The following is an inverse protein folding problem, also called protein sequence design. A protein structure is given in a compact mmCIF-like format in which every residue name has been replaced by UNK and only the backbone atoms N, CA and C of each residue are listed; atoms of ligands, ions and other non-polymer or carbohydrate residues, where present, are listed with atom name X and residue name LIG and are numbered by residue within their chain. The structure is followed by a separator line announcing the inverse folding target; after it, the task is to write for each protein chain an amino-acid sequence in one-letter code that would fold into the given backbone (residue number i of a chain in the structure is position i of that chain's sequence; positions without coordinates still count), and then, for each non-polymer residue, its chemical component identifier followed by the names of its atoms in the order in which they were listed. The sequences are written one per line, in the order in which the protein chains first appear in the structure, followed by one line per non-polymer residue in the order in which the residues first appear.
data_IF_784117628762
#
_entry.id   IF_784117628762
#
_cell.length_a   1.000
_cell.length_b   1.000
_cell.length_c   1.000
_cell.angle_alpha   90.00
_cell.angle_beta   90.00
_cell.angle_gamma   90.00
#
_symmetry.space_group_name_H-M   'P 1'
#
loop_
_entity.id
_entity.type
_entity.pdbx_description
1 polymer ?
#
# COMPACT_ATOMS: atom_id res chain seq x y z
N UNK A 1 -14.21 1.22 0.64
CA UNK A 1 -13.47 1.62 -0.52
C UNK A 1 -12.62 2.53 -0.14
N UNK A 2 -11.59 2.91 0.22
CA UNK A 2 -10.96 3.58 0.75
C UNK A 2 -9.36 3.85 -0.75
N UNK A 3 -9.90 4.77 -0.83
CA UNK A 3 -8.75 5.61 -1.75
C UNK A 3 -7.62 6.29 -0.95
N UNK A 4 -6.38 5.92 -1.28
CA UNK A 4 -5.46 6.55 -0.72
C UNK A 4 -5.13 7.36 -1.26
N UNK A 5 -5.24 9.36 -1.04
CA UNK A 5 -4.57 10.35 -1.28
C UNK A 5 -3.54 10.40 -0.83
N UNK A 6 -2.15 10.14 -1.15
CA UNK A 6 -1.41 10.46 -0.78
C UNK A 6 -0.63 12.05 -1.20
N UNK A 7 -0.57 12.91 -0.30
CA UNK A 7 0.26 14.18 -1.06
C UNK A 7 0.98 14.58 -2.26
N UNK A 8 0.80 14.67 -3.13
CA UNK A 8 1.31 15.27 -4.43
C UNK A 8 1.18 16.47 -3.67
N UNK A 9 2.74 17.44 -3.43
CA UNK A 9 2.19 19.01 -3.36
C UNK A 9 1.58 19.82 -4.97
N UNK A 10 0.29 20.19 -4.18
CA UNK A 10 -0.49 20.32 -4.79
C UNK A 10 -0.02 21.76 -4.89
N UNK A 11 0.59 22.26 -6.14
CA UNK A 11 0.71 24.07 -6.26
C UNK A 11 -0.15 24.29 -7.30
N UNK A 12 -1.67 24.01 -6.67
CA UNK A 12 -2.80 24.96 -7.79
C UNK A 12 -2.70 26.35 -6.89
N UNK A 13 -2.81 26.99 -7.25
CA UNK A 13 -2.84 28.44 -6.90
C UNK A 13 -4.07 28.59 -6.93
N UNK A 14 -5.07 28.36 -6.53
CA UNK A 14 -6.88 29.07 -6.74
C UNK A 14 -6.48 30.45 -6.91
N UNK A 15 -6.78 30.53 -8.27
CA UNK A 15 -7.27 31.97 -8.46
C UNK A 15 -8.94 31.91 -8.53
N UNK A 16 -9.78 32.22 -8.02
CA UNK A 16 -11.23 32.10 -7.68
C UNK A 16 -11.61 33.47 -8.93
N UNK A 17 -12.06 33.20 -9.72
CA UNK A 17 -12.76 33.90 -11.20
C UNK A 17 -13.81 33.27 -11.60
N UNK A 18 -15.40 33.33 -12.10
CA UNK A 18 -15.92 33.02 -12.00
C UNK A 18 -16.36 31.78 -13.03
N UNK A 19 -17.16 31.08 -12.27
CA UNK A 19 -17.94 30.05 -12.75
C UNK A 19 -17.11 28.85 -13.64
N UNK A 20 -16.06 28.84 -13.94
CA UNK A 20 -15.32 27.93 -15.15
C UNK A 20 -14.10 27.08 -14.20
N UNK A 21 -14.86 26.14 -13.58
CA UNK A 21 -13.35 25.19 -13.31
C UNK A 21 -12.47 24.90 -14.30
N UNK A 22 -11.55 25.57 -14.94
CA UNK A 22 -11.00 24.57 -15.93
C UNK A 22 -9.90 24.10 -15.07
N UNK A 23 -10.60 22.52 -15.12
CA UNK A 23 -9.21 20.97 -14.38
C UNK A 23 -8.32 21.16 -15.41
N UNK A 24 -7.04 21.39 -15.46
CA UNK A 24 -6.25 21.37 -15.66
C UNK A 24 -5.39 19.91 -15.40
N UNK A 25 -6.09 19.05 -14.34
CA UNK A 25 -5.36 17.93 -14.06
C UNK A 25 -5.59 16.90 -15.20
N UNK A 26 -4.69 15.98 -15.48
CA UNK A 26 -5.39 14.27 -16.58
C UNK A 26 -6.21 14.05 -14.96
N UNK A 27 -7.20 13.99 -15.27
CA UNK A 27 -8.52 13.35 -14.25
C UNK A 27 -8.78 12.07 -14.05
N UNK A 28 -7.84 11.12 -13.96
CA UNK A 28 -8.05 9.81 -13.77
C UNK A 28 -7.79 9.45 -12.82
N UNK A 29 -8.57 8.38 -12.20
CA UNK A 29 -8.93 7.49 -10.79
C UNK A 29 -8.28 6.07 -10.94
N UNK A 30 -7.64 5.51 -10.15
CA UNK A 30 -7.60 3.80 -9.93
C UNK A 30 -8.71 3.49 -9.29
N UNK A 31 -8.86 2.22 -9.46
CA UNK A 31 -9.88 1.14 -8.72
C UNK A 31 -9.10 0.61 -8.14
N UNK A 32 -9.02 -0.01 -7.32
CA UNK A 32 -8.31 -1.91 -6.98
C UNK A 32 -9.56 -2.36 -6.45
N UNK A 33 -10.12 -3.73 -6.68
CA UNK A 33 -10.60 -4.22 -6.38
C UNK A 33 -10.10 -5.60 -5.98
N UNK A 34 -10.46 -6.08 -4.53
CA UNK A 34 -9.61 -6.72 -3.75
C UNK A 34 -10.26 -8.44 -4.46
N UNK A 35 -11.57 -8.71 -5.25
CA UNK A 35 -11.95 -9.83 -5.52
C UNK A 35 -12.48 -10.48 -4.37
N UNK A 36 -12.45 -11.96 -4.63
CA UNK A 36 -12.96 -13.01 -3.44
C UNK A 36 -11.60 -13.92 -2.75
N UNK A 37 -11.18 -14.09 -1.59
CA UNK A 37 -10.43 -15.27 -1.11
C UNK A 37 -10.61 -16.62 -1.89
N UNK A 38 -9.29 -16.23 -2.25
CA UNK A 38 -8.92 -17.65 -2.43
C UNK A 38 -9.36 -17.80 -4.16
N UNK A 39 -10.30 -16.64 -4.88
CA UNK A 39 -10.41 -16.89 -6.29
C UNK A 39 -9.65 -16.37 -7.33
N UNK A 40 -8.26 -15.71 -6.59
CA UNK A 40 -7.18 -15.13 -7.88
C UNK A 40 -7.87 -14.08 -8.92
N UNK A 41 -8.72 -13.57 -8.21
CA UNK A 41 -9.95 -12.60 -9.43
C UNK A 41 -9.58 -10.84 -8.59
N UNK A 42 -8.52 -10.61 -8.35
CA UNK A 42 -8.07 -9.34 -7.70
C UNK A 42 -7.99 -8.26 -9.64
N UNK A 43 -8.76 -7.04 -9.18
CA UNK A 43 -8.62 -6.18 -10.54
C UNK A 43 -8.36 -5.10 -10.52
N UNK A 44 -7.65 -4.20 -11.48
CA UNK A 44 -7.05 -2.68 -11.15
C UNK A 44 -8.18 -2.32 -12.64
N UNK A 45 -9.11 -1.47 -12.17
CA UNK A 45 -9.87 -0.59 -13.28
C UNK A 45 -9.29 0.98 -13.48
N UNK A 46 -9.58 1.77 -14.40
CA UNK A 46 -9.04 2.72 -14.69
C UNK A 46 -10.27 3.84 -15.91
N UNK A 47 -10.61 4.53 -14.46
CA UNK A 47 -11.42 5.07 -15.22
C UNK A 47 -10.78 6.80 -15.93
N UNK A 48 -11.05 7.69 -16.60
CA UNK A 48 -10.47 8.84 -16.99
C UNK A 48 -12.36 9.70 -16.79
N UNK A 49 -12.22 10.72 -16.52
CA UNK A 49 -12.92 12.02 -16.17
C UNK A 49 -13.19 12.24 -17.67
N UNK A 50 -11.87 12.82 -18.63
CA UNK A 50 -11.90 13.59 -19.79
C UNK A 50 -12.49 12.81 -21.17
N UNK A 51 -12.23 11.61 -20.77
CA UNK A 51 -13.24 10.58 -21.70
C UNK A 51 -14.58 10.09 -21.48
N UNK A 52 -15.05 10.43 -19.79
CA UNK A 52 -15.85 9.19 -19.57
C UNK A 52 -15.95 8.29 -19.32
N UNK A 53 -14.82 7.47 -19.79
CA UNK A 53 -14.77 5.76 -19.92
C UNK A 53 -14.34 5.20 -18.63
N UNK A 54 -14.36 4.08 -18.44
CA UNK A 54 -14.31 2.75 -17.34
C UNK A 54 -13.39 1.91 -18.37
N UNK A 55 -12.25 1.47 -18.12
CA UNK A 55 -11.47 0.27 -18.31
C UNK A 55 -11.93 -0.66 -17.05
N UNK A 56 -12.28 -2.36 -17.31
CA UNK A 56 -12.50 -2.45 -16.21
C UNK A 56 -11.25 -3.81 -15.89
N UNK A 57 -10.92 -3.76 -16.73
CA UNK A 57 -9.84 -5.02 -16.47
C UNK A 57 -8.35 -4.20 -16.85
N UNK A 58 -8.37 -3.21 -16.95
CA UNK A 58 -7.13 -2.40 -17.12
C UNK A 58 -5.68 -2.83 -16.95
N UNK A 59 -5.34 -3.41 -15.90
CA UNK A 59 -4.07 -4.45 -15.57
C UNK A 59 -3.99 -5.49 -16.16
N UNK A 60 -4.81 -6.67 -16.61
CA UNK A 60 -4.97 -7.74 -17.54
C UNK A 60 -5.43 -7.42 -18.73
N UNK A 61 -5.89 -6.60 -19.02
CA UNK A 61 -6.16 -6.50 -20.60
C UNK A 61 -4.59 -6.11 -21.64
N UNK A 62 -3.29 -5.08 -20.87
CA UNK A 62 -2.48 -4.45 -20.71
C UNK A 62 -1.32 -5.91 -20.70
N UNK A 63 -1.45 -6.30 -19.33
CA UNK A 63 -0.06 -7.30 -18.75
C UNK A 63 -0.49 -8.70 -19.12
N UNK A 64 -1.81 -9.04 -19.76
CA UNK A 64 -1.83 -10.44 -20.53
C UNK A 64 -2.15 -11.35 -19.21
N UNK A 65 -2.17 -11.27 -17.90
CA UNK A 65 -2.03 -11.43 -16.90
C UNK A 65 -2.91 -11.31 -15.58
N UNK A 66 -3.41 -11.85 -15.06
CA UNK A 66 -4.10 -11.23 -13.80
C UNK A 66 -3.50 -10.74 -12.61
N UNK A 67 -4.02 -10.31 -11.92
CA UNK A 67 -3.28 -9.09 -10.68
C UNK A 67 -2.95 -10.30 -9.45
N UNK A 68 -3.89 -10.88 -9.32
CA UNK A 68 -3.55 -11.56 -8.17
C UNK A 68 -4.81 -12.51 -6.68
N UNK A 69 -4.75 -12.76 -6.30
CA UNK A 69 -5.49 -12.81 -5.37
C UNK A 69 -5.52 -12.21 -3.68
N UNK A 70 -6.75 -11.30 -3.54
CA UNK A 70 -6.71 -10.04 -2.21
C UNK A 70 -5.65 -9.06 -2.50
N UNK A 71 -5.55 -8.10 -3.36
CA UNK A 71 -4.74 -7.37 -3.55
C UNK A 71 -6.11 -5.77 -3.00
N UNK A 72 -5.12 -5.68 -1.70
CA UNK A 72 -5.78 -4.46 -0.62
C UNK A 72 -5.12 -3.47 -0.84
N UNK A 73 -4.27 -3.58 -1.14
CA UNK A 73 -3.70 -1.38 -1.18
C UNK A 73 -3.04 -1.16 -3.07
N UNK A 74 -3.02 0.23 -3.06
CA UNK A 74 -2.70 0.66 -4.25
C UNK A 74 -2.15 2.46 -3.98
N UNK A 75 -0.90 2.46 -4.33
CA UNK A 75 -0.27 3.65 -3.69
C UNK A 75 0.71 4.12 -4.92
N UNK A 76 0.67 5.42 -5.64
CA UNK A 76 1.80 5.94 -6.38
C UNK A 76 2.90 6.52 -5.52
N UNK A 77 4.11 6.24 -6.38
CA UNK A 77 5.01 7.05 -6.08
C UNK A 77 5.95 7.21 -7.25
N UNK A 78 6.51 8.38 -7.52
CA UNK A 78 6.98 8.69 -8.58
C UNK A 78 6.61 8.46 -9.62
N UNK A 79 7.14 7.68 -10.54
CA UNK A 79 6.62 7.48 -12.11
C UNK A 79 5.65 5.79 -12.01
N UNK A 80 5.60 5.23 -10.76
CA UNK A 80 5.30 4.01 -10.75
C UNK A 80 3.69 3.82 -9.85
N UNK A 81 3.02 2.96 -9.95
CA UNK A 81 1.69 2.31 -9.33
C UNK A 81 2.46 1.29 -8.76
N UNK A 82 2.35 0.96 -7.15
CA UNK A 82 2.65 -0.11 -6.02
C UNK A 82 1.31 -0.69 -6.11
N UNK A 83 1.13 -1.89 -6.13
CA UNK A 83 -0.38 -2.43 -5.86
C UNK A 83 0.04 -3.79 -4.82
N UNK A 84 -0.36 -4.04 -3.79
CA UNK A 84 -0.36 -4.97 -2.75
C UNK A 84 -1.11 -5.71 -2.75
N UNK A 85 -0.63 -7.12 -3.20
CA UNK A 85 -1.61 -8.29 -3.35
C UNK A 85 -1.15 -9.41 -2.36
N UNK A 86 -1.89 -9.49 -1.23
CA UNK A 86 -1.52 -10.15 0.39
C UNK A 86 -1.74 -11.57 -0.06
N UNK A 87 -2.58 -12.24 -0.44
CA UNK A 87 -2.33 -13.53 -0.64
C UNK A 87 -1.99 -14.10 -1.50
N UNK A 88 -1.94 -13.65 -2.78
CA UNK A 88 -0.57 -13.85 -3.49
C UNK A 88 0.49 -13.67 -3.12
N UNK A 89 1.19 -12.69 -1.69
CA UNK A 89 2.39 -12.79 -1.57
C UNK A 89 3.12 -11.78 -2.29
N UNK A 90 2.57 -10.79 -2.84
CA UNK A 90 3.29 -10.30 -3.81
C UNK A 90 3.40 -8.55 -3.92
N UNK A 91 4.17 -7.52 -4.24
CA UNK A 91 3.71 -6.57 -4.85
C UNK A 91 4.53 -6.43 -5.82
N UNK A 92 2.74 -5.97 -7.08
CA UNK A 92 3.45 -5.86 -8.11
C UNK A 92 3.37 -4.06 -8.50
N UNK A 93 4.06 -4.00 -9.35
CA UNK A 93 4.80 -2.88 -9.42
C UNK A 93 4.66 -2.50 -11.34
N UNK A 94 3.88 -1.19 -11.22
CA UNK A 94 3.40 -1.05 -12.91
C UNK A 94 3.65 0.53 -13.20
N UNK A 95 4.12 0.75 -14.42
CA UNK A 95 4.77 2.00 -14.68
C UNK A 95 3.05 2.95 -15.28
N UNK A 96 2.63 3.65 -13.95
CA UNK A 96 1.74 4.63 -13.80
C UNK A 96 1.35 5.18 -15.18
N UNK A 97 2.29 5.22 -16.31
CA UNK A 97 1.64 6.29 -17.69
C UNK A 97 1.03 5.50 -18.56
N UNK A 98 1.90 4.20 -18.64
CA UNK A 98 1.25 3.02 -19.71
C UNK A 98 0.69 1.91 -19.05
N UNK A 99 0.32 1.61 -17.65
CA UNK A 99 -0.08 0.50 -17.22
C UNK A 99 0.76 -0.79 -17.53
N UNK A 100 1.75 -0.79 -18.03
CA UNK A 100 3.08 -1.94 -17.70
C UNK A 100 3.09 -2.28 -17.05
N UNK A 101 3.47 -4.07 -16.39
CA UNK A 101 4.18 -4.22 -15.44
C UNK A 101 5.97 -3.76 -15.41
N UNK A 102 6.38 -3.74 -14.39
CA UNK A 102 7.79 -3.26 -14.25
C UNK A 102 8.30 -4.66 -13.65
N UNK A 103 7.84 -4.64 -12.43
CA UNK A 103 8.50 -5.84 -11.58
C UNK A 103 7.06 -6.41 -11.04
N UNK A 104 7.08 -7.69 -10.38
CA UNK A 104 6.63 -8.13 -9.35
C UNK A 104 7.45 -8.54 -8.57
N UNK A 105 7.30 -8.20 -7.13
CA UNK A 105 8.49 -8.48 -6.11
C UNK A 105 7.72 -9.63 -4.66
N UNK A 106 8.48 -10.65 -5.25
CA UNK A 106 8.00 -11.37 -4.17
C UNK A 106 7.68 -11.65 -2.48
N UNK A 107 6.59 -11.80 -1.75
CA UNK A 107 6.89 -11.48 -0.70
C UNK A 107 6.92 -12.74 0.52
N UNK A 108 7.86 -13.74 0.11
CA UNK A 108 7.98 -15.30 0.42
C UNK A 108 9.07 -15.26 1.58
N UNK A 109 9.09 -16.05 2.56
CA UNK A 109 10.23 -16.13 3.69
C UNK A 109 11.41 -17.28 2.78
N UNK A 110 12.14 -17.39 3.20
CA UNK A 110 13.33 -18.32 2.59
C UNK A 110 12.86 -19.76 2.69
N UNK A 111 11.77 -19.82 3.55
CA UNK A 111 11.24 -21.76 3.09
C UNK A 111 9.95 -21.77 2.55
N UNK A 112 9.71 -20.61 1.92
CA UNK A 112 8.28 -20.35 0.71
C UNK A 112 7.24 -20.59 1.31
N UNK A 113 7.58 -19.82 2.95
CA UNK A 113 5.97 -19.02 3.54
C UNK A 113 5.77 -17.88 2.79
N UNK A 114 4.11 -17.50 2.52
CA UNK A 114 3.52 -16.70 2.34
C UNK A 114 4.10 -15.25 3.49
N UNK A 115 4.10 -13.93 3.28
CA UNK A 115 4.52 -12.96 4.21
C UNK A 115 2.68 -12.20 4.56
N UNK A 116 1.98 -12.27 3.66
CA UNK A 116 0.81 -11.52 3.40
C UNK A 116 0.94 -10.38 3.57
N UNK A 117 1.39 -9.61 2.45
CA UNK A 117 1.47 -7.81 2.61
C UNK A 117 0.65 -7.51 2.61
N UNK A 118 0.32 -6.24 3.56
CA UNK A 118 -1.13 -5.67 3.85
C UNK A 118 -1.03 -4.41 2.96
N UNK A 119 -0.46 -3.17 3.59
CA UNK A 119 -0.12 -1.76 3.21
C UNK A 119 1.59 -1.37 2.88
N UNK A 120 1.45 -0.24 2.20
CA UNK A 120 2.72 0.37 1.75
C UNK A 120 2.63 2.04 2.17
N UNK A 121 3.86 2.05 2.79
CA UNK A 121 4.07 4.02 2.86
C UNK A 121 5.30 4.27 2.38
N UNK A 122 5.58 5.52 1.69
CA UNK A 122 7.01 5.79 1.36
C UNK A 122 7.60 6.69 2.04
N UNK A 123 8.81 6.16 2.21
CA UNK A 123 9.73 8.00 2.44
C UNK A 123 10.95 7.88 1.86
N UNK A 124 11.44 9.21 1.19
CA UNK A 124 12.54 9.09 0.10
C UNK A 124 12.43 8.40 -0.98
N UNK A 125 13.81 7.44 -1.32
CA UNK A 125 13.62 6.20 -2.41
C UNK A 125 13.34 5.38 -1.85
N UNK A 126 12.64 4.49 -0.34
CA UNK A 126 11.97 3.49 -0.27
C UNK A 126 10.74 3.02 -0.04
N UNK A 127 10.29 2.13 0.12
CA UNK A 127 8.92 1.83 0.46
C UNK A 127 8.98 0.90 1.78
N UNK A 128 7.97 0.72 2.23
CA UNK A 128 7.86 0.19 3.25
C UNK A 128 6.47 -0.11 3.08
N UNK A 129 6.55 -1.68 3.63
CA UNK A 129 5.04 -2.91 3.14
C UNK A 129 5.59 -3.91 4.54
N UNK A 130 4.06 -3.48 5.57
CA UNK A 130 4.29 -4.21 6.53
C UNK A 130 3.51 -5.66 5.96
N UNK A 131 3.06 -6.75 7.00
CA UNK A 131 2.71 -7.75 6.89
C UNK A 131 2.21 -8.27 7.82
N UNK A 132 1.42 -9.95 7.70
CA UNK A 132 0.89 -10.32 8.23
C UNK A 132 1.37 -11.42 9.30
N UNK A 133 2.61 -11.48 8.26
CA UNK A 133 3.90 -12.55 9.09
C UNK A 133 4.27 -12.04 10.38
N UNK A 134 4.31 -10.49 10.72
CA UNK A 134 5.02 -9.92 11.96
C UNK A 134 5.43 -8.95 11.41
N UNK A 135 5.76 -8.74 10.34
CA UNK A 135 7.60 -8.28 9.38
C UNK A 135 6.78 -6.51 8.84
N UNK A 136 8.00 -5.85 8.35
CA UNK A 136 8.41 -4.54 7.55
C UNK A 136 9.03 -5.05 6.69
N UNK A 137 8.80 -5.33 5.28
CA UNK A 137 10.05 -5.32 4.12
C UNK A 137 10.12 -3.87 3.96
N UNK A 138 11.99 -3.18 3.90
CA UNK A 138 12.21 -1.97 2.95
C UNK A 138 12.52 -2.65 1.88
N UNK A 139 12.24 -1.80 0.82
CA UNK A 139 12.30 -2.22 -0.88
C UNK A 139 12.76 -1.09 -0.91
N UNK A 140 14.14 -0.97 -2.22
CA UNK A 140 14.32 0.45 -3.03
C UNK A 140 13.65 1.05 -3.96
N UNK A 141 12.82 2.00 -4.19
CA UNK A 141 12.19 2.61 -5.26
C UNK A 141 12.74 2.16 -6.81
N UNK A 142 14.29 1.98 -6.46
CA UNK A 142 14.90 2.38 -7.76
C UNK A 142 14.95 1.18 -8.38
N UNK A 143 15.75 0.39 -7.44
CA UNK A 143 16.16 -1.02 -7.87
C UNK A 143 14.78 -1.83 -7.90
N UNK A 144 13.60 -1.55 -7.02
CA UNK A 144 12.68 -2.47 -6.70
C UNK A 144 13.23 -4.02 -6.71
N UNK A 145 14.21 -3.83 -5.38
CA UNK A 145 14.84 -4.83 -4.58
C UNK A 145 14.34 -5.13 -3.64
N UNK A 146 14.14 -6.05 -2.09
CA UNK A 146 14.23 -6.18 -0.83
C UNK A 146 15.72 -5.88 -0.55
N UNK A 147 16.07 -4.76 0.44
CA UNK A 147 17.04 -4.36 0.94
C UNK A 147 17.41 -5.43 2.39
N UNK A 148 15.66 -5.17 3.27
CA UNK A 148 15.41 -6.15 4.55
C UNK A 148 14.52 -5.69 5.24
N UNK A 149 14.37 -6.88 6.40
CA UNK A 149 13.00 -6.64 6.61
C UNK A 149 13.46 -6.28 8.67
N UNK A 150 12.12 -5.72 9.28
CA UNK A 150 12.53 -5.80 10.82
C UNK A 150 11.22 -6.20 10.97
N UNK A 151 10.94 -6.22 12.40
CA UNK A 151 10.00 -7.22 13.32
C UNK A 151 9.11 -5.60 13.35
N UNK A 152 7.92 -6.20 13.57
CA UNK A 152 6.51 -5.24 14.01
C UNK A 152 5.89 -6.53 15.33
N UNK A 153 4.32 -5.60 15.34
CA UNK A 153 4.02 -6.91 16.50
C UNK A 153 2.96 -7.98 15.52
N UNK A 154 1.90 -8.19 16.27
CA UNK A 154 1.21 -9.23 15.39
C UNK A 154 0.28 -8.71 14.56
N UNK A 155 0.40 -9.59 13.09
CA UNK A 155 -0.84 -9.44 12.34
C UNK A 155 -0.52 -7.92 11.99
N UNK A 156 0.10 -7.01 11.48
CA UNK A 156 0.14 -5.79 10.90
C UNK A 156 -0.46 -5.39 10.01
N UNK A 157 -1.31 -4.80 10.10
CA UNK A 157 -2.34 -4.20 9.24
C UNK A 157 -2.38 -2.90 8.39
N UNK A 158 -1.78 -1.77 8.95
CA UNK A 158 -1.72 -0.35 8.13
C UNK A 158 -0.50 0.15 9.05
N UNK A 159 0.44 1.02 8.26
CA UNK A 159 1.56 1.61 7.61
C UNK A 159 1.43 2.93 7.54
N UNK A 160 1.92 4.15 8.24
CA UNK A 160 2.18 5.19 8.11
C UNK A 160 3.71 5.73 8.50
N UNK A 161 4.15 7.46 7.43
CA UNK A 161 5.77 7.82 7.68
C UNK A 161 5.17 8.87 8.74
N UNK A 162 5.67 9.51 9.71
CA UNK A 162 6.25 10.62 10.05
C UNK A 162 7.12 11.16 10.92
N UNK A 163 7.79 12.08 10.99
CA UNK A 163 9.02 12.65 11.55
C UNK A 163 10.38 11.49 11.47
N UNK A 164 10.41 10.81 10.55
CA UNK A 164 11.24 9.75 9.80
C UNK A 164 11.02 8.45 10.87
N UNK A 165 9.65 8.46 11.04
CA UNK A 165 9.78 6.94 11.88
C UNK A 165 8.43 5.97 11.08
N UNK A 166 8.18 5.17 10.99
CA UNK A 166 7.39 3.79 10.37
C UNK A 166 6.05 4.02 11.71
N UNK A 167 5.17 4.08 11.71
CA UNK A 167 4.10 3.79 12.75
C UNK A 167 2.77 2.46 11.90
N UNK A 168 2.64 1.21 12.69
CA UNK A 168 2.82 0.55 12.23
C UNK A 168 1.49 -0.37 12.95
N UNK A 169 0.34 -0.15 13.03
CA UNK A 169 -0.86 -1.02 13.24
C UNK A 169 -0.97 -2.28 13.59
N UNK A 170 -1.07 -2.99 14.71
CA UNK A 170 -0.77 -4.36 14.79
C UNK A 170 -2.32 -4.92 15.31
N UNK A 171 -3.12 -5.48 14.35
CA UNK A 171 -4.14 -6.53 14.21
C UNK A 171 -4.67 -7.63 15.58
N UNK A 172 -3.75 -8.13 15.46
CA UNK A 172 -3.61 -9.54 15.45
C UNK A 172 -4.83 -10.42 15.55
N UNK A 173 -5.98 -9.81 13.98
CA UNK A 173 -6.27 -10.37 13.87
C UNK A 173 -6.69 -11.71 13.47
N UNK A 174 -5.80 -12.36 12.94
CA UNK A 174 -5.37 -13.72 12.21
C UNK A 174 -5.44 -14.56 13.43
N UNK A 175 -4.70 -14.10 14.70
CA UNK A 175 -4.09 -14.59 15.87
C UNK A 175 -5.90 -15.17 16.62
N UNK A 176 -6.95 -14.29 16.49
CA UNK A 176 -8.31 -14.56 17.25
C UNK A 176 -8.64 -16.26 17.15
N UNK A 177 -8.31 -16.46 15.93
CA UNK A 177 -9.01 -17.53 15.85
C UNK A 177 -8.11 -19.09 16.36
N UNK A 178 -7.16 -18.65 16.73
CA UNK A 178 -6.17 -19.57 17.66
C UNK A 178 -5.93 -19.25 18.88
N UNK A 179 -7.03 -18.64 19.62
CA UNK A 179 -7.36 -18.07 21.15
C UNK A 179 -5.88 -17.29 21.73
N UNK A 180 -5.02 -16.57 20.70
CA UNK A 180 -4.53 -15.48 21.16
C UNK A 180 -4.96 -14.30 20.95
N UNK A 181 -5.97 -13.90 20.63
CA UNK A 181 -6.75 -12.79 21.14
C UNK A 181 -6.10 -11.64 20.00
N UNK A 182 -7.04 -10.72 19.85
CA UNK A 182 -6.47 -9.46 19.04
C UNK A 182 -5.31 -8.86 19.83
N UNK A 183 -4.29 -8.06 19.27
CA UNK A 183 -3.35 -7.12 19.40
C UNK A 183 -4.04 -5.69 19.82
N UNK A 184 -3.51 -4.82 20.28
CA UNK A 184 -3.54 -3.66 20.82
C UNK A 184 -2.54 -2.54 20.96
N UNK A 185 -1.78 -2.99 19.46
CA UNK A 185 -0.09 -2.26 19.97
C UNK A 185 -0.26 -1.38 18.34
N UNK A 186 0.73 -0.27 18.29
CA UNK A 186 1.07 0.32 16.97
C UNK A 186 2.59 0.21 17.82
N UNK A 187 3.65 -0.66 16.19
CA UNK A 187 4.67 -0.38 16.68
C UNK A 187 5.50 0.96 15.92
N UNK A 188 6.37 1.42 16.90
CA UNK A 188 7.04 2.57 16.41
C UNK A 188 8.48 2.39 15.27
N UNK A 189 8.90 2.15 14.41
CA UNK A 189 10.08 1.89 13.76
C UNK A 189 10.86 3.29 13.31
N UNK A 190 12.25 3.28 13.80
CA UNK A 190 13.06 4.16 13.07
C UNK A 190 13.50 3.93 12.30
N UNK A 191 13.14 4.78 11.06
CA UNK A 191 13.20 4.52 9.86
C UNK A 191 15.04 4.11 9.33
N UNK A 192 15.94 5.17 10.24
CA UNK A 192 17.66 4.83 10.08
C UNK A 192 18.05 3.61 10.24
N UNK A 193 17.92 3.29 11.85
CA UNK A 193 18.15 2.67 12.17
C UNK A 193 17.29 0.42 11.76
N UNK A 194 16.02 1.11 11.14
CA UNK A 194 15.15 0.48 10.33
C UNK A 194 15.02 -0.64 11.88
N UNK A 195 15.13 -0.35 12.61
CA UNK A 195 14.64 -1.42 14.65
C UNK A 195 13.68 -0.72 14.91
N UNK A 196 12.36 -1.38 15.30
CA UNK A 196 11.46 -1.13 16.16
C UNK A 196 12.00 -0.67 17.87
N UNK A 197 11.73 0.50 17.88
CA UNK A 197 11.99 1.76 19.42
C UNK A 197 11.10 1.58 20.16
N UNK A 198 9.83 1.35 20.04
CA UNK A 198 8.79 1.71 21.12
C UNK A 198 7.47 0.98 20.31
N UNK A 199 6.92 0.52 21.30
CA UNK A 199 4.98 0.04 21.37
C UNK A 199 4.71 0.91 21.94
N UNK A 200 2.89 1.86 21.37
CA UNK A 200 1.98 2.49 21.83
C UNK A 200 0.99 1.61 22.13
N UNK A 201 0.39 1.58 23.11
CA UNK A 201 -0.77 0.64 23.55
C UNK A 201 -1.92 1.47 22.86
N UNK A 202 -3.52 1.29 22.07
CA UNK A 202 -3.96 1.56 21.71
C UNK A 202 -5.21 0.09 22.25
N UNK A 203 -6.22 0.97 21.45
CA UNK A 203 -7.67 0.23 21.41
C UNK A 203 -7.45 -1.13 20.49
N UNK A 204 -8.20 -2.85 20.95
CA UNK A 204 -7.87 -3.60 20.45
C UNK A 204 -8.12 -3.98 19.05
N UNK A 205 -7.30 -4.42 18.60
CA UNK A 205 -7.59 -4.39 17.01
C UNK A 205 -7.65 -3.27 16.01
N UNK A 206 -6.06 -2.60 16.03
CA UNK A 206 -6.23 -1.50 15.73
C UNK A 206 -6.11 -1.82 13.79
N UNK A 207 -7.09 -0.81 13.06
CA UNK A 207 -7.07 -1.43 11.47
C UNK A 207 -6.13 -0.44 10.65
N UNK A 208 -6.71 0.82 10.74
CA UNK A 208 -6.46 2.07 10.14
C UNK A 208 -5.16 3.45 11.20
N UNK A 209 -4.48 3.69 10.63
CA UNK A 209 -3.19 4.55 11.17
C UNK A 209 -3.36 5.76 9.94
N UNK A 210 -3.20 6.91 10.13
CA UNK A 210 -2.98 7.97 9.32
C UNK A 210 -2.05 8.97 10.46
N UNK A 211 -1.02 9.99 9.70
CA UNK A 211 -0.48 10.90 10.03
C UNK A 211 -1.23 12.04 10.39
N UNK A 212 -0.89 13.09 11.12
CA UNK A 212 -1.79 14.40 11.46
C UNK A 212 -1.06 15.18 10.47
N UNK A 213 -1.59 16.35 10.60
CA UNK A 213 -1.05 17.51 9.53
C UNK A 213 0.30 18.21 10.78
N UNK A 214 1.29 18.42 10.23
CA UNK A 214 2.17 19.15 10.52
C UNK A 214 1.78 19.96 11.38
N UNK A 215 2.56 20.80 12.58
CA UNK A 215 2.23 22.32 13.52
C UNK A 215 2.92 23.32 12.37
#
# INVERSE_FOLDING_TARGET
LFVACDDLEDKSTSTTIDGNITETGTAEIYILSEGLFNLNNSSLAKYSFKSNKLVKNYFKDLNKRGLGDTANDIALYGSKLYIVVNVSSTIEVIDFQTGISIKQIPMFTDNGSSRQPRHIAFYENKAYVCSFDGTVARIDTTSLQIESFTKAGRNPENICVKNKKLYVSNSGGLDYSEGLGVDNTVSVIDIESFTEIKKIEVGPNPGCISPGPDE
#
